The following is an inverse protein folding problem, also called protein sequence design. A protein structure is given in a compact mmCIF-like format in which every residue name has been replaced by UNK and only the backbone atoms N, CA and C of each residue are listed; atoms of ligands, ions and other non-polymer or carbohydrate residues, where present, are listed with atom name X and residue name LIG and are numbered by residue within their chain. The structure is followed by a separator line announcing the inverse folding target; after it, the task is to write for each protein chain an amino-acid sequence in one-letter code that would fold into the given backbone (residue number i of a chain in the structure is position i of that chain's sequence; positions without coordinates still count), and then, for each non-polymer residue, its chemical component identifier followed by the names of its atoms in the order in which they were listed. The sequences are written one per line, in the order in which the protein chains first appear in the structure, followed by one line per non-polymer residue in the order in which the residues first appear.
data_IF_527689480301
#
_entry.id   IF_527689480301
#
_cell.length_a   1.000
_cell.length_b   1.000
_cell.length_c   1.000
_cell.angle_alpha   90.00
_cell.angle_beta   90.00
_cell.angle_gamma   90.00
#
_symmetry.space_group_name_H-M   'P 1'
#
loop_
_entity.id
_entity.type
_entity.pdbx_description
1 polymer ?
#
# COMPACT_ATOMS: atom_id res chain seq x y z
N UNK A 1 -21.87 -34.26 0.99
CA UNK A 1 -21.64 -33.02 1.47
C UNK A 1 -20.17 -32.30 1.69
N UNK A 2 -19.49 -33.16 2.77
CA UNK A 2 -18.26 -33.00 3.10
C UNK A 2 -16.96 -33.50 2.04
N UNK A 3 -17.13 -34.53 1.16
CA UNK A 3 -16.03 -34.81 0.36
C UNK A 3 -15.89 -33.60 -0.48
N UNK A 4 -17.25 -33.10 -0.94
CA UNK A 4 -17.20 -31.86 -2.42
C UNK A 4 -16.36 -31.07 -1.90
N UNK A 5 -16.27 -30.43 -0.59
CA UNK A 5 -15.88 -29.48 0.13
C UNK A 5 -14.35 -30.05 0.44
N UNK A 6 -13.96 -31.18 1.05
CA UNK A 6 -12.90 -31.30 0.66
C UNK A 6 -12.08 -31.25 -0.67
N UNK A 7 -12.81 -31.68 -1.78
CA UNK A 7 -12.40 -31.69 -2.85
C UNK A 7 -12.11 -30.57 -3.60
N UNK A 8 -12.97 -29.03 -3.08
CA UNK A 8 -13.13 -27.58 -3.27
C UNK A 8 -11.78 -27.37 -2.05
N UNK A 9 -11.74 -27.36 -1.16
CA UNK A 9 -10.65 -27.23 -0.74
C UNK A 9 -8.81 -27.47 -1.32
N UNK A 10 -8.98 -29.07 -1.32
CA UNK A 10 -7.56 -29.50 -2.21
C UNK A 10 -7.22 -28.66 -3.38
N UNK A 11 -7.99 -28.06 -4.49
CA UNK A 11 -8.57 -27.54 -5.45
C UNK A 11 -7.32 -26.06 -5.01
N UNK A 12 -8.31 -25.27 -4.20
CA UNK A 12 -8.16 -24.08 -3.83
C UNK A 12 -6.50 -23.73 -2.77
N UNK A 13 -6.35 -24.76 -2.42
CA UNK A 13 -5.00 -25.07 -2.00
C UNK A 13 -3.56 -25.16 -2.89
N UNK A 14 -4.28 -25.98 -4.14
CA UNK A 14 -3.24 -25.98 -5.31
C UNK A 14 -2.91 -25.29 -6.32
N UNK A 15 -4.43 -24.22 -6.31
CA UNK A 15 -4.53 -22.87 -7.16
C UNK A 15 -3.46 -21.87 -6.22
N UNK A 16 -3.45 -21.37 -5.07
CA UNK A 16 -2.67 -20.54 -4.00
C UNK A 16 -1.52 -21.37 -4.57
N UNK A 17 -0.75 -22.55 -4.44
CA UNK A 17 0.62 -23.27 -4.28
C UNK A 17 0.98 -22.60 -5.93
N UNK A 18 -0.11 -22.86 -6.68
CA UNK A 18 0.61 -22.40 -8.04
C UNK A 18 1.14 -20.74 -8.26
N UNK A 19 -0.17 -20.04 -7.65
CA UNK A 19 0.10 -18.34 -7.82
C UNK A 19 1.64 -17.77 -6.86
N UNK A 20 1.82 -18.84 -5.92
CA UNK A 20 3.05 -18.60 -4.93
C UNK A 20 4.45 -19.08 -5.58
N UNK A 21 4.26 -19.84 -6.57
CA UNK A 21 5.54 -20.11 -7.01
C UNK A 21 5.65 -19.55 -8.69
N UNK A 22 4.42 -19.58 -8.91
CA UNK A 22 5.02 -18.13 -10.08
C UNK A 22 5.80 -16.97 -9.88
N UNK A 23 4.98 -16.35 -8.16
CA UNK A 23 5.22 -15.29 -7.68
C UNK A 23 6.79 -15.40 -7.35
N UNK A 24 7.63 -16.48 -7.19
CA UNK A 24 8.75 -16.77 -6.62
C UNK A 24 9.66 -16.23 -8.17
N UNK A 25 9.20 -17.04 -8.75
CA UNK A 25 9.68 -17.23 -10.34
C UNK A 25 10.21 -15.70 -10.75
N UNK A 26 8.68 -14.92 -10.52
CA UNK A 26 8.72 -14.25 -11.45
C UNK A 26 9.51 -12.62 -10.48
N UNK A 27 9.54 -12.83 -9.41
CA UNK A 27 10.31 -11.74 -8.33
C UNK A 27 11.56 -12.14 -8.69
N UNK A 28 12.41 -13.84 -8.67
CA UNK A 28 13.41 -14.19 -9.11
C UNK A 28 14.10 -13.23 -10.48
N UNK A 29 13.36 -13.56 -11.35
CA UNK A 29 13.43 -12.54 -13.02
C UNK A 29 13.73 -11.33 -13.05
N UNK A 30 12.64 -10.63 -11.96
CA UNK A 30 12.89 -9.33 -12.30
C UNK A 30 14.32 -8.96 -10.99
N UNK A 31 14.64 -9.25 -10.44
CA UNK A 31 16.03 -9.45 -9.17
C UNK A 31 17.31 -9.86 -10.80
N UNK A 32 17.17 -10.53 -11.42
CA UNK A 32 18.02 -10.58 -12.64
C UNK A 32 18.28 -9.89 -13.53
N UNK A 33 17.11 -9.23 -13.52
CA UNK A 33 17.18 -7.97 -14.84
C UNK A 33 17.07 -6.72 -14.15
N UNK A 34 16.63 -6.11 -12.76
CA UNK A 34 17.57 -5.12 -12.09
C UNK A 34 19.15 -5.27 -11.57
N UNK A 35 19.51 -6.18 -11.07
CA UNK A 35 20.90 -6.76 -11.51
C UNK A 35 21.58 -6.21 -12.88
N UNK A 36 21.39 -6.71 -14.25
CA UNK A 36 21.76 -6.12 -15.33
C UNK A 36 21.60 -4.80 -15.70
N UNK A 37 20.56 -4.36 -15.70
CA UNK A 37 20.69 -2.93 -15.06
C UNK A 37 21.39 -2.10 -14.36
N UNK A 38 21.67 -2.34 -13.15
CA UNK A 38 22.62 -1.96 -12.39
C UNK A 38 24.21 -2.80 -12.79
N UNK A 39 24.10 -3.52 -13.48
CA UNK A 39 25.38 -3.35 -14.18
C UNK A 39 26.20 -2.14 -15.33
N UNK A 40 24.67 -2.51 -15.96
CA UNK A 40 25.13 -1.40 -17.27
C UNK A 40 24.93 0.12 -16.86
N UNK A 41 24.26 0.14 -15.44
CA UNK A 41 24.62 1.99 -15.03
C UNK A 41 26.06 2.07 -14.35
N UNK A 42 26.39 0.82 -14.08
CA UNK A 42 27.83 1.39 -13.07
C UNK A 42 28.85 0.88 -14.23
N UNK A 43 28.80 0.29 -15.31
CA UNK A 43 29.45 -0.08 -16.26
C UNK A 43 29.67 1.72 -17.08
N UNK A 44 28.35 2.30 -17.29
CA UNK A 44 28.61 4.03 -18.02
C UNK A 44 29.44 4.89 -16.75
N UNK A 45 28.72 4.80 -15.88
CA UNK A 45 29.74 5.23 -14.80
C UNK A 45 30.89 5.67 -14.81
N UNK A 46 31.17 4.43 -14.48
CA UNK A 46 32.75 3.66 -14.41
C UNK A 46 33.96 4.38 -15.58
N UNK A 47 32.94 4.68 -17.06
CA UNK A 47 34.00 5.82 -17.87
C UNK A 47 33.93 7.00 -17.65
N UNK A 48 33.21 7.55 -16.43
CA UNK A 48 33.66 9.07 -16.22
C UNK A 48 34.43 9.59 -14.95
N UNK A 49 35.09 10.61 -15.34
CA UNK A 49 35.83 10.99 -14.60
C UNK A 49 35.01 11.53 -13.24
N UNK A 50 35.33 11.49 -12.62
CA UNK A 50 36.46 10.71 -10.89
C UNK A 50 36.52 8.98 -10.93
N UNK A 51 35.01 8.40 -11.56
CA UNK A 51 34.59 7.27 -11.57
C UNK A 51 35.92 6.06 -11.49
N UNK A 52 36.16 6.54 -13.04
CA UNK A 52 37.10 5.68 -13.58
C UNK A 52 38.90 5.37 -13.15
N UNK A 53 38.74 5.65 -12.11
CA UNK A 53 40.20 5.41 -11.06
C UNK A 53 39.78 4.60 -10.09
N UNK A 54 38.52 4.60 -9.43
CA UNK A 54 37.72 4.01 -8.46
C UNK A 54 37.21 2.54 -9.00
N UNK A 55 36.56 2.61 -10.34
CA UNK A 55 36.14 1.61 -10.70
C UNK A 55 37.04 -0.10 -10.88
N UNK A 56 38.52 -0.08 -11.00
CA UNK A 56 38.77 -1.29 -10.49
C UNK A 56 39.03 -1.84 -9.16
N UNK A 57 39.01 -0.93 -8.40
CA UNK A 57 39.20 -1.66 -6.65
C UNK A 57 37.88 -1.83 -6.87
N UNK A 58 36.45 -1.38 -6.84
CA UNK A 58 35.00 -1.34 -6.91
C UNK A 58 34.69 -2.76 -7.88
N UNK A 59 35.46 -2.81 -9.21
CA UNK A 59 35.02 -3.81 -9.90
C UNK A 59 35.87 -5.42 -9.06
N UNK A 60 36.71 -5.37 -8.31
CA UNK A 60 37.76 -6.81 -7.59
C UNK A 60 36.47 -6.55 -6.81
N UNK A 61 36.31 -6.06 -5.83
CA UNK A 61 35.57 -6.32 -4.45
C UNK A 61 34.15 -6.64 -4.62
N UNK A 62 33.54 -6.46 -5.67
CA UNK A 62 32.12 -6.99 -6.58
C UNK A 62 32.36 -8.45 -7.22
N UNK A 63 33.53 -8.46 -7.74
CA UNK A 63 34.00 -9.77 -7.92
C UNK A 63 33.69 -11.24 -6.73
N UNK A 64 35.06 -10.74 -5.68
CA UNK A 64 35.34 -11.31 -4.77
C UNK A 64 33.99 -11.50 -4.04
N UNK A 65 33.08 -10.29 -3.66
CA UNK A 65 31.71 -10.56 -3.20
C UNK A 65 30.77 -11.68 -3.97
N UNK A 66 30.72 -11.53 -5.33
CA UNK A 66 30.23 -12.79 -5.84
C UNK A 66 30.81 -13.59 -6.09
N UNK A 67 31.68 -13.79 -5.81
CA UNK A 67 32.67 -15.39 -6.13
C UNK A 67 32.49 -15.79 -4.71
N UNK A 68 32.18 -15.14 -3.33
CA UNK A 68 31.86 -15.88 -2.10
C UNK A 68 30.14 -16.27 -2.30
N UNK A 69 29.42 -15.17 -2.26
CA UNK A 69 27.83 -15.23 -2.48
C UNK A 69 27.12 -16.43 -3.09
N UNK A 70 27.17 -16.33 -4.38
CA UNK A 70 27.18 -16.98 -5.70
C UNK A 70 26.81 -18.45 -5.50
N UNK A 71 27.67 -19.15 -4.60
CA UNK A 71 27.58 -20.57 -3.96
C UNK A 71 26.48 -20.67 -3.01
N UNK A 72 26.60 -19.50 -2.03
CA UNK A 72 25.43 -19.98 -0.96
C UNK A 72 24.13 -19.48 -1.37
N UNK A 73 23.61 -18.72 -2.09
CA UNK A 73 22.35 -18.49 -2.87
C UNK A 73 22.03 -19.31 -4.11
N UNK A 74 23.00 -20.28 -4.65
CA UNK A 74 22.72 -21.93 -5.57
C UNK A 74 22.24 -22.77 -4.23
N UNK A 75 22.81 -22.70 -3.28
CA UNK A 75 22.92 -23.49 -2.38
C UNK A 75 21.11 -23.39 -2.01
N UNK A 76 20.79 -22.42 -0.83
CA UNK A 76 19.68 -21.67 -0.75
C UNK A 76 18.24 -21.76 -1.76
N UNK A 77 18.80 -21.71 -3.17
CA UNK A 77 18.07 -21.53 -4.15
C UNK A 77 17.32 -23.09 -4.45
N UNK A 78 18.38 -23.81 -4.26
CA UNK A 78 18.24 -25.75 -4.56
C UNK A 78 17.64 -26.27 -3.22
N UNK A 79 18.28 -25.56 -2.08
CA UNK A 79 17.00 -26.38 -0.59
C UNK A 79 15.88 -25.82 -0.95
N UNK A 80 15.26 -24.50 -1.50
CA UNK A 80 13.83 -23.68 -1.28
C UNK A 80 13.00 -24.59 -2.71
N UNK A 81 13.92 -25.25 -3.98
CA UNK A 81 13.54 -26.21 -4.99
C UNK A 81 13.22 -27.32 -4.38
N UNK A 82 14.12 -27.85 -4.09
CA UNK A 82 13.73 -29.49 -3.29
C UNK A 82 12.65 -29.33 -2.33
N UNK A 83 12.75 -28.44 -1.71
CA UNK A 83 11.64 -28.27 -0.74
C UNK A 83 10.24 -28.32 -1.21
N UNK A 84 9.89 -27.08 -2.21
CA UNK A 84 8.74 -27.15 -2.97
C UNK A 84 8.41 -27.77 -3.52
N UNK A 85 8.96 -28.64 -4.51
CA UNK A 85 8.75 -30.13 -5.43
C UNK A 85 8.88 -31.16 -4.39
N UNK A 86 9.18 -31.50 -2.95
CA UNK A 86 8.56 -32.31 -2.45
C UNK A 86 6.69 -31.62 -1.43
N UNK A 87 6.94 -30.71 -1.57
CA UNK A 87 5.54 -30.38 -1.10
C UNK A 87 4.84 -30.19 -1.98
N UNK A 88 4.64 -29.98 -3.35
CA UNK A 88 3.91 -29.97 -4.24
C UNK A 88 3.08 -31.38 -4.76
N UNK A 89 4.00 -32.40 -4.52
CA UNK A 89 3.35 -33.64 -4.72
C UNK A 89 2.74 -34.44 -3.10
N UNK A 90 2.74 -33.78 -2.08
CA UNK A 90 1.70 -34.08 -1.15
C UNK A 90 0.90 -33.15 -0.90
N UNK A 91 -0.50 -33.75 -0.99
CA UNK A 91 -1.90 -32.95 -0.65
C UNK A 91 -1.47 -32.45 1.01
N UNK A 92 -1.19 -33.11 1.36
CA UNK A 92 -0.93 -33.05 2.88
C UNK A 92 0.00 -31.81 3.77
N UNK A 93 0.91 -31.52 2.49
CA UNK A 93 1.97 -30.51 2.84
C UNK A 93 1.50 -29.44 1.94
N UNK A 94 0.60 -29.12 1.45
CA UNK A 94 -0.10 -28.37 0.68
C UNK A 94 -1.56 -28.02 1.90
N UNK A 95 -2.16 -28.48 2.86
CA UNK A 95 -3.11 -28.52 2.90
C UNK A 95 -2.29 -27.66 4.44
N UNK A 96 -1.01 -27.89 5.30
CA UNK A 96 -0.30 -27.21 6.66
C UNK A 96 0.26 -25.93 5.60
N UNK A 97 0.73 -25.94 4.81
CA UNK A 97 1.74 -24.67 4.20
C UNK A 97 0.71 -23.42 3.09
N UNK A 98 -0.13 -23.97 3.00
CA UNK A 98 -1.49 -22.50 2.09
C UNK A 98 -1.87 -21.83 3.45
N UNK A 99 -2.56 -21.92 4.82
CA UNK A 99 -2.71 -21.44 6.02
C UNK A 99 -1.69 -20.53 6.21
N UNK A 100 -0.70 -21.25 6.58
CA UNK A 100 1.03 -20.79 7.16
C UNK A 100 0.73 -19.42 6.01
N UNK A 101 1.02 -19.69 4.66
CA UNK A 101 1.39 -18.58 3.47
C UNK A 101 0.14 -17.25 3.59
N UNK A 102 -0.70 -18.27 3.48
CA UNK A 102 -2.02 -16.70 3.94
C UNK A 102 -1.74 -16.24 4.75
N UNK A 103 -1.78 -16.37 6.12
CA UNK A 103 -1.09 -15.89 7.66
C UNK A 103 0.21 -14.90 7.19
N UNK A 104 1.29 -15.30 6.78
CA UNK A 104 2.12 -14.60 6.23
C UNK A 104 1.80 -13.29 5.63
N UNK A 105 1.23 -13.76 4.10
CA UNK A 105 0.37 -12.42 3.09
C UNK A 105 -0.32 -11.78 4.11
N UNK A 106 -1.41 -11.98 5.02
CA UNK A 106 -1.99 -11.39 6.20
C UNK A 106 -1.13 -10.38 6.68
N UNK A 107 -0.36 -10.79 7.73
CA UNK A 107 0.95 -10.42 8.40
C UNK A 107 1.52 -9.08 8.10
N UNK A 108 1.83 -9.28 6.35
CA UNK A 108 3.09 -8.45 5.98
C UNK A 108 2.50 -7.38 5.50
N UNK A 109 1.16 -7.94 4.74
CA UNK A 109 0.72 -6.95 4.15
C UNK A 109 -0.38 -7.13 5.24
N UNK A 110 -0.33 -5.84 6.29
CA UNK A 110 -1.76 -5.38 7.10
C UNK A 110 -3.04 -5.67 6.18
N UNK A 111 -4.09 -5.91 6.48
CA UNK A 111 -5.43 -5.05 5.77
C UNK A 111 -5.45 -4.14 5.97
N UNK A 112 -5.63 -3.48 5.09
CA UNK A 112 -5.45 -1.32 5.41
C UNK A 112 -6.10 -1.00 6.52
N UNK A 113 -5.71 -0.31 7.33
CA UNK A 113 -6.34 0.30 8.29
C UNK A 113 -8.20 0.70 8.04
N UNK A 114 -8.15 0.61 6.74
CA UNK A 114 -9.81 0.72 6.34
C UNK A 114 -10.12 -0.75 5.83
N UNK A 115 -9.91 -1.88 6.37
CA UNK A 115 -10.78 -2.85 6.06
C UNK A 115 -11.99 -3.17 7.37
N UNK A 116 -13.44 -2.73 6.75
CA UNK A 116 -14.51 -3.24 7.72
C UNK A 116 -15.52 -2.83 7.92
N UNK A 117 -16.85 -2.68 8.11
CA UNK A 117 -17.88 -2.27 7.62
C UNK A 117 -18.05 -0.31 8.20
N UNK A 118 -18.44 0.55 7.40
CA UNK A 118 -18.32 2.14 7.36
C UNK A 118 -19.42 2.35 8.55
N UNK A 119 -18.73 2.91 10.17
CA UNK A 119 -19.79 2.93 11.32
C UNK A 119 -20.11 4.55 11.07
N UNK A 120 -21.05 5.13 11.26
CA UNK A 120 -21.34 6.86 11.53
C UNK A 120 -20.65 6.91 12.70
N UNK A 121 -19.71 7.77 12.74
CA UNK A 121 -18.84 8.91 13.76
C UNK A 121 -19.71 9.97 14.00
N UNK A 122 -20.00 10.83 13.52
CA UNK A 122 -20.25 12.38 13.79
C UNK A 122 -21.19 12.74 12.48
N UNK A 123 -22.46 13.62 12.86
CA UNK A 123 -23.32 14.31 11.97
C UNK A 123 -23.30 15.52 12.29
N UNK A 124 -23.40 16.41 11.24
CA UNK A 124 -23.67 17.73 11.21
C UNK A 124 -22.79 18.66 10.15
N UNK A 125 -23.04 19.86 10.04
CA UNK A 125 -22.21 20.45 8.55
C UNK A 125 -21.18 20.52 8.45
N UNK A 126 -20.85 20.69 7.10
CA UNK A 126 -19.27 20.63 6.54
C UNK A 126 -19.28 21.99 5.73
N UNK A 127 -18.41 22.32 5.52
CA UNK A 127 -17.88 23.56 4.92
C UNK A 127 -16.69 23.11 4.24
N UNK A 128 -15.73 24.20 3.13
CA UNK A 128 -14.49 23.90 2.83
C UNK A 128 -13.33 25.05 2.94
N UNK A 129 -12.57 24.90 2.71
CA UNK A 129 -11.43 25.76 2.62
C UNK A 129 -11.24 26.66 1.60
N UNK A 130 -11.42 28.09 1.87
CA UNK A 130 -11.32 29.05 1.09
C UNK A 130 -10.01 29.03 0.28
N UNK A 131 -9.53 30.20 -0.72
CA UNK A 131 -8.14 30.44 -1.22
C UNK A 131 -7.24 30.88 -1.10
N UNK A 132 -7.56 31.96 0.63
CA UNK A 132 -6.85 32.17 1.57
C UNK A 132 -5.87 31.04 2.43
N UNK A 133 -6.21 29.69 2.39
CA UNK A 133 -5.52 28.80 2.69
C UNK A 133 -4.11 28.07 1.83
N UNK A 134 -4.38 28.16 0.65
CA UNK A 134 -3.32 27.16 -0.21
C UNK A 134 -2.08 27.26 0.12
N UNK A 135 -1.47 26.06 0.24
CA UNK A 135 -0.09 26.20 0.54
C UNK A 135 0.29 26.30 1.85
N UNK A 136 -0.79 26.48 2.97
CA UNK A 136 -0.24 26.43 4.06
C UNK A 136 -0.32 25.57 4.88
N UNK A 137 0.48 25.35 5.98
CA UNK A 137 0.78 23.89 6.86
C UNK A 137 -0.24 23.84 7.09
N UNK A 138 -0.79 22.18 7.51
CA UNK A 138 -1.88 21.84 8.25
C UNK A 138 -0.94 21.43 9.50
N UNK A 139 -1.88 20.85 10.43
CA UNK A 139 -1.83 20.30 11.86
C UNK A 139 -0.71 18.66 11.34
N UNK A 140 -1.07 18.35 10.58
CA UNK A 140 -0.30 16.87 10.48
C UNK A 140 1.41 17.71 9.89
N UNK A 141 1.27 18.84 9.30
CA UNK A 141 2.96 19.43 9.08
C UNK A 141 3.27 19.55 7.31
N UNK A 142 1.81 18.71 6.71
CA UNK A 142 1.93 19.15 5.49
C UNK A 142 1.65 19.68 5.11
N UNK A 143 1.80 20.91 3.62
CA UNK A 143 1.03 21.60 2.77
C UNK A 143 -0.02 21.13 2.45
N UNK A 144 -0.99 22.00 2.58
CA UNK A 144 -2.77 22.16 1.97
C UNK A 144 -2.49 22.70 0.48
N UNK A 145 -2.67 21.30 -0.26
CA UNK A 145 -3.06 21.76 -1.38
C UNK A 145 -4.50 21.76 -2.00
N UNK A 146 -5.19 22.28 -2.78
CA UNK A 146 -6.93 22.38 -2.98
C UNK A 146 -6.96 21.34 -3.74
N UNK A 147 -6.27 20.63 -4.52
CA UNK A 147 -6.90 19.68 -5.44
C UNK A 147 -6.39 18.32 -4.88
N UNK A 148 -5.86 18.36 -3.79
CA UNK A 148 -6.15 17.37 -3.00
C UNK A 148 -7.36 16.74 -2.10
N UNK A 149 -7.51 15.04 -2.03
CA UNK A 149 -8.41 14.84 -1.56
C UNK A 149 -8.71 14.93 0.31
N UNK A 150 -8.42 15.54 0.79
CA UNK A 150 -7.91 15.96 2.35
C UNK A 150 -9.10 17.12 2.95
N UNK A 151 -9.25 17.29 4.28
CA UNK A 151 -9.87 17.62 5.15
C UNK A 151 -9.52 17.89 6.33
N UNK A 152 -10.07 18.65 7.09
CA UNK A 152 -9.74 18.99 8.48
C UNK A 152 -10.91 18.67 9.45
N UNK A 153 -10.46 18.38 10.92
CA UNK A 153 -11.84 17.56 11.67
C UNK A 153 -10.97 18.09 13.40
N UNK A 154 -11.85 18.19 14.25
CA UNK A 154 -11.54 18.41 15.43
C UNK A 154 -11.33 17.68 16.18
N UNK A 155 -12.72 15.90 16.08
CA UNK A 155 -12.47 14.95 16.47
C UNK A 155 -11.90 13.62 16.26
N UNK A 156 -11.24 13.73 14.86
CA UNK A 156 -10.81 12.57 13.88
C UNK A 156 -9.39 12.19 14.20
N UNK A 157 -8.66 11.69 14.26
CA UNK A 157 -7.33 11.73 14.01
C UNK A 157 -6.53 11.74 13.06
N UNK A 158 -5.84 12.41 13.05
CA UNK A 158 -4.83 12.63 11.93
C UNK A 158 -4.86 11.42 11.12
N UNK A 159 -4.74 11.76 9.67
CA UNK A 159 -4.30 10.15 8.95
C UNK A 159 -5.80 9.45 8.77
N UNK A 160 -6.92 9.76 9.41
CA UNK A 160 -7.76 8.77 9.09
C UNK A 160 -8.75 9.02 7.77
N UNK A 161 -9.07 8.19 7.20
CA UNK A 161 -9.60 8.22 5.94
C UNK A 161 -11.37 8.34 6.48
N UNK A 162 -11.84 9.27 5.98
CA UNK A 162 -13.63 9.47 6.16
C UNK A 162 -14.48 9.44 5.36
N UNK A 163 -15.30 8.94 5.08
CA UNK A 163 -16.28 8.69 3.98
C UNK A 163 -17.17 9.80 4.64
N UNK A 164 -17.05 10.95 3.80
CA UNK A 164 -18.04 11.99 4.25
C UNK A 164 -19.41 12.14 3.29
N UNK A 165 -20.87 12.18 3.62
CA UNK A 165 -22.22 11.74 3.06
C UNK A 165 -22.62 12.89 2.65
N UNK A 166 -23.06 13.49 1.70
CA UNK A 166 -24.18 15.15 2.05
C UNK A 166 -25.25 14.18 2.33
N UNK A 167 -25.83 14.69 2.72
CA UNK A 167 -27.26 14.96 3.18
C UNK A 167 -28.97 14.97 2.80
N UNK A 168 -28.32 16.31 1.50
CA UNK A 168 -29.28 17.01 1.16
C UNK A 168 -29.19 16.40 -0.83
N UNK A 169 -28.22 15.69 -1.51
CA UNK A 169 -27.68 15.34 -2.41
C UNK A 169 -27.14 13.63 -2.38
N UNK A 170 -27.41 12.75 -1.32
CA UNK A 170 -26.76 11.68 -1.30
C UNK A 170 -25.33 11.43 -1.57
N UNK A 171 -24.38 12.39 -2.25
CA UNK A 171 -23.05 12.35 -2.86
C UNK A 171 -22.54 11.87 -1.79
N UNK A 172 -21.28 11.17 -1.94
CA UNK A 172 -20.16 10.69 -0.76
C UNK A 172 -18.72 10.96 -1.27
N UNK A 173 -17.94 11.32 -0.33
CA UNK A 173 -16.67 11.48 -0.98
C UNK A 173 -15.20 10.89 0.33
N UNK A 174 -14.94 10.17 -0.32
CA UNK A 174 -13.77 9.87 0.91
C UNK A 174 -12.37 10.60 1.06
N UNK A 175 -12.20 11.46 2.28
CA UNK A 175 -11.59 12.20 2.49
C UNK A 175 -9.60 11.61 3.74
N UNK A 176 -9.01 12.05 3.19
CA UNK A 176 -7.91 11.95 4.44
C UNK A 176 -7.65 13.06 5.34
N UNK A 177 -8.07 13.10 6.91
CA UNK A 177 -7.72 14.05 7.78
C UNK A 177 -6.43 14.59 7.70
N UNK A 178 -6.06 15.10 7.52
CA UNK A 178 -4.55 15.74 7.47
C UNK A 178 -4.54 17.18 8.09
N UNK A 179 -5.57 18.09 8.69
CA UNK A 179 -5.56 19.36 9.56
C UNK A 179 -6.70 19.46 10.82
N UNK A 180 -6.67 20.09 11.57
CA UNK A 180 -7.58 20.56 12.92
C UNK A 180 -8.55 21.72 12.21
N UNK A 181 -9.27 21.84 12.83
CA UNK A 181 -10.71 22.38 12.52
C UNK A 181 -12.01 21.97 12.33
N UNK A 182 -13.21 22.29 11.88
CA UNK A 182 -13.28 23.70 12.08
C UNK A 182 -13.22 24.36 13.15
N UNK A 183 -12.87 25.65 13.33
CA UNK A 183 -13.10 26.12 14.56
C UNK A 183 -14.45 27.26 14.82
N UNK A 184 -14.94 27.04 13.65
CA UNK A 184 -16.73 27.54 13.74
C UNK A 184 -18.09 26.63 14.37
N UNK A 185 -17.91 27.30 15.58
CA UNK A 185 -19.62 26.15 16.03
C UNK A 185 -20.65 26.01 14.81
N UNK A 186 -20.93 24.23 15.14
CA UNK A 186 -21.70 24.10 14.49
C UNK A 186 -20.96 23.49 13.22
N UNK A 187 -20.10 23.24 12.49
CA UNK A 187 -19.23 22.68 11.44
C UNK A 187 -18.42 21.69 12.81
N UNK A 188 -18.42 20.68 11.52
CA UNK A 188 -17.83 19.25 11.87
C UNK A 188 -16.45 19.05 11.10
N UNK A 189 -16.70 19.39 9.95
CA UNK A 189 -15.39 19.18 8.98
C UNK A 189 -15.34 20.28 8.16
N UNK A 190 -14.29 20.39 7.42
CA UNK A 190 -13.99 21.62 5.88
C UNK A 190 -13.12 20.67 5.58
N UNK A 191 -13.62 20.58 4.51
CA UNK A 191 -13.17 20.15 2.89
C UNK A 191 -11.92 20.50 2.02
N UNK A 192 -11.50 19.75 1.84
CA UNK A 192 -10.58 20.44 0.54
C UNK A 192 -11.73 20.91 -0.69
N UNK A 193 -11.16 21.93 -1.67
CA UNK A 193 -11.36 22.58 -2.45
C UNK A 193 -11.94 21.01 -3.88
N UNK A 194 -11.18 20.01 -3.75
CA UNK A 194 -11.80 19.41 -4.58
C UNK A 194 -12.00 18.54 -3.72
N UNK A 195 -12.65 18.45 -2.83
CA UNK A 195 -13.88 17.40 -2.05
C UNK A 195 -14.95 17.96 -2.02
N UNK A 196 -14.95 18.96 -1.62
CA UNK A 196 -16.03 19.95 -1.36
C UNK A 196 -16.89 20.19 -3.56
N UNK A 197 -16.20 20.20 -4.61
CA UNK A 197 -16.64 19.81 -5.69
C UNK A 197 -17.25 18.26 -5.95
N UNK A 198 -16.52 17.25 -5.22
CA UNK A 198 -16.56 16.36 -5.59
C UNK A 198 -18.34 15.72 -4.60
N UNK A 199 -18.12 16.36 -3.59
CA UNK A 199 -19.44 16.25 -2.74
C UNK A 199 -20.73 17.17 -2.95
N UNK A 200 -20.25 18.51 -4.11
CA UNK A 200 -21.45 18.59 -4.59
C UNK A 200 -21.71 19.87 -3.82
N UNK A 201 -20.83 20.38 -2.84
CA UNK A 201 -21.10 22.07 -1.79
C UNK A 201 -20.37 22.71 -2.13
N UNK A 202 -19.76 22.97 -3.57
CA UNK A 202 -18.60 23.97 -4.13
C UNK A 202 -19.65 25.43 -3.73
N UNK A 203 -21.24 24.97 -4.50
CA UNK A 203 -21.45 26.34 -5.06
C UNK A 203 -22.71 26.56 -3.88
N UNK A 204 -22.78 26.12 -2.82
CA UNK A 204 -23.56 26.33 -1.42
C UNK A 204 -22.99 26.85 -0.68
N UNK A 205 -21.49 26.59 -0.54
CA UNK A 205 -20.35 26.64 0.56
C UNK A 205 -20.39 25.74 2.32
N UNK A 206 -21.60 25.29 2.35
CA UNK A 206 -21.76 24.38 3.16
C UNK A 206 -23.20 23.53 3.32
N UNK A 207 -23.17 22.31 3.43
CA UNK A 207 -24.18 20.96 3.92
C UNK A 207 -24.18 20.42 4.87
N UNK A 208 -25.42 20.27 5.30
CA UNK A 208 -25.61 19.06 6.10
C UNK A 208 -24.80 17.43 5.12
N UNK A 209 -24.00 17.06 6.55
CA UNK A 209 -23.37 16.02 6.60
C UNK A 209 -23.11 14.70 7.18
N UNK A 210 -23.03 13.61 6.46
CA UNK A 210 -22.30 12.44 7.76
C UNK A 210 -20.92 11.84 7.92
N UNK A 211 -20.31 11.74 8.94
CA UNK A 211 -18.86 11.40 8.37
C UNK A 211 -19.13 10.24 8.99
N UNK A 212 -18.85 8.96 8.34
CA UNK A 212 -18.16 7.41 8.84
C UNK A 212 -17.05 7.07 8.80
N UNK A 213 -16.44 6.45 9.76
CA UNK A 213 -15.12 5.97 10.00
C UNK A 213 -14.96 4.68 9.74
N UNK A 214 -14.21 4.02 9.75
CA UNK A 214 -13.59 2.50 9.59
C UNK A 214 -12.72 2.57 11.48
N UNK A 215 -13.33 1.62 12.18
CA UNK A 215 -12.34 1.34 13.80
C UNK A 215 -11.54 0.42 13.31
#
# INVERSE_FOLDING_TARGET
MKEHLLKAYDLLCTFIWKIFLFLISACSVICIFICKVLYAIWFLISLLWPFNKIAPAINNFSRKLNSSLKPLFRKIFDLCRKFLDKSDRSVKSKRLLSPILILVCFLTFHPPSHWGPWKLKEQGIASYYGYGFYFRKTASGERYYPWDVTAASLTLPLGTVAKVVNRSNGSAVYVRINDRGPYVKGRIIDLSFLAALKLGIYNQGIAPVEIYTRE
#
